data_IF_018240598587
#
_entry.id   IF_018240598587
#
_cell.length_a   1.000
_cell.length_b   1.000
_cell.length_c   1.000
_cell.angle_alpha   90.00
_cell.angle_beta   90.00
_cell.angle_gamma   90.00
#
_symmetry.space_group_name_H-M   'P 1'
#
loop_
_entity.id
_entity.type
_entity.pdbx_description
1 polymer ?
#
# COMPACT_ATOMS: atom_id res chain seq x y z
N UNK A 1 -3.36 -44.41 -12.19
CA UNK A 1 -4.03 -43.80 -11.89
C UNK A 1 -3.66 -43.27 -9.95
N UNK A 2 -3.19 -44.51 -9.26
CA UNK A 2 -2.56 -44.26 -7.92
C UNK A 2 -1.29 -43.64 -8.09
N UNK A 3 -0.46 -44.36 -9.03
CA UNK A 3 0.90 -43.79 -9.40
C UNK A 3 1.21 -42.67 -9.95
N UNK A 4 0.22 -42.40 -10.47
CA UNK A 4 0.41 -40.68 -10.89
C UNK A 4 -0.14 -39.75 -10.03
N UNK A 5 -1.05 -39.62 -8.91
CA UNK A 5 -1.21 -39.13 -7.78
C UNK A 5 -0.27 -39.16 -7.07
N UNK A 6 0.49 -40.34 -6.51
CA UNK A 6 1.70 -40.15 -6.24
C UNK A 6 3.21 -39.33 -6.34
N UNK A 7 3.46 -39.73 -7.72
CA UNK A 7 4.33 -38.72 -8.41
C UNK A 7 3.48 -37.18 -8.42
N UNK A 8 2.43 -36.67 -8.51
CA UNK A 8 1.86 -35.85 -8.59
C UNK A 8 2.25 -34.57 -6.64
N UNK A 9 1.66 -35.63 -6.23
CA UNK A 9 1.92 -35.31 -4.71
C UNK A 9 3.53 -34.90 -4.45
N UNK A 10 4.31 -36.07 -4.68
CA UNK A 10 5.95 -35.64 -4.33
C UNK A 10 6.69 -34.50 -5.45
N UNK A 11 6.17 -33.92 -6.65
CA UNK A 11 6.64 -33.28 -7.69
C UNK A 11 5.93 -31.96 -6.71
N UNK A 12 4.21 -31.79 -6.27
CA UNK A 12 3.92 -30.70 -5.35
C UNK A 12 4.99 -30.12 -4.14
N UNK A 13 5.01 -31.35 -3.42
CA UNK A 13 5.95 -30.83 -2.61
C UNK A 13 7.09 -30.74 -2.40
N UNK A 14 8.06 -31.55 -3.53
CA UNK A 14 9.45 -30.90 -3.93
C UNK A 14 9.15 -29.30 -3.99
N UNK A 15 8.35 -28.72 -5.34
CA UNK A 15 8.21 -27.62 -5.47
C UNK A 15 7.40 -26.44 -4.63
N UNK A 16 7.20 -27.13 -2.99
CA UNK A 16 6.54 -26.07 -2.36
C UNK A 16 7.95 -26.24 -1.25
N UNK A 17 8.87 -26.87 -1.25
CA UNK A 17 10.18 -26.93 -0.41
C UNK A 17 10.69 -25.92 -1.63
N UNK A 18 11.16 -25.83 -2.53
CA UNK A 18 12.15 -25.20 -3.48
C UNK A 18 11.53 -23.96 -3.33
N UNK A 19 9.86 -23.21 -3.59
CA UNK A 19 9.70 -22.14 -3.23
C UNK A 19 9.53 -21.20 -1.66
N UNK A 20 9.88 -21.98 -0.80
CA UNK A 20 9.78 -21.84 0.44
C UNK A 20 11.44 -21.18 0.92
N UNK A 21 11.83 -21.95 -0.17
CA UNK A 21 13.40 -21.71 -0.05
C UNK A 21 13.97 -20.66 -0.32
N UNK A 22 12.81 -20.09 -1.84
CA UNK A 22 13.72 -19.54 -2.70
C UNK A 22 13.38 -17.70 -1.59
N UNK A 23 11.70 -17.89 -1.51
CA UNK A 23 11.32 -17.20 -0.15
C UNK A 23 12.02 -16.71 0.80
N UNK A 24 12.81 -18.01 1.60
CA UNK A 24 14.03 -17.77 2.48
C UNK A 24 15.21 -17.03 2.16
N UNK A 25 15.90 -17.03 1.08
CA UNK A 25 16.91 -16.50 0.32
C UNK A 25 16.08 -14.94 0.08
N UNK A 26 15.30 -14.98 -0.26
CA UNK A 26 15.12 -13.16 -0.89
C UNK A 26 15.20 -12.29 0.47
N UNK A 27 15.14 -12.56 1.82
CA UNK A 27 14.55 -12.24 2.80
C UNK A 27 15.96 -11.08 3.03
N UNK A 28 17.18 -10.96 2.56
CA UNK A 28 18.19 -9.95 2.44
C UNK A 28 18.33 -9.00 1.16
N UNK A 29 17.52 -9.54 0.39
CA UNK A 29 17.12 -9.04 -0.65
C UNK A 29 15.87 -7.25 -0.98
N UNK A 30 16.05 -6.40 -1.80
CA UNK A 30 15.48 -5.66 -2.11
C UNK A 30 13.90 -6.17 -2.94
N UNK A 31 13.81 -7.21 -2.84
CA UNK A 31 12.66 -8.79 -3.70
C UNK A 31 12.54 -8.97 -1.69
N UNK A 32 12.26 -8.39 -0.76
CA UNK A 32 12.23 -8.77 0.65
C UNK A 32 11.01 -8.35 0.38
N UNK A 33 10.31 -8.00 1.34
CA UNK A 33 9.26 -7.33 1.55
C UNK A 33 9.48 -6.00 2.79
N UNK A 34 10.08 -5.45 1.88
CA UNK A 34 10.43 -3.81 2.58
C UNK A 34 9.35 -2.76 2.14
N UNK A 35 8.36 -2.43 2.14
CA UNK A 35 7.97 -1.46 1.97
C UNK A 35 7.74 -0.51 3.66
N UNK A 36 7.77 1.06 3.35
CA UNK A 36 7.64 1.52 1.87
C UNK A 36 9.16 1.84 1.57
N UNK A 37 9.15 1.83 0.15
CA UNK A 37 10.86 2.13 -0.47
C UNK A 37 11.11 3.70 -1.03
N UNK A 38 12.50 4.34 -0.78
CA UNK A 38 12.89 5.68 -0.74
C UNK A 38 12.12 6.07 -1.76
N UNK A 39 11.42 7.58 -1.72
CA UNK A 39 10.71 8.59 -2.89
C UNK A 39 12.14 8.95 -3.76
N UNK A 40 13.26 9.10 -3.51
CA UNK A 40 14.25 9.13 -4.31
C UNK A 40 14.39 8.37 -5.32
N UNK A 41 14.40 6.94 -5.18
CA UNK A 41 14.60 5.97 -5.82
C UNK A 41 13.19 5.86 -7.43
N UNK A 42 12.54 6.74 -6.77
CA UNK A 42 11.83 6.64 -8.29
C UNK A 42 10.27 5.96 -8.18
N UNK A 43 9.24 6.28 -8.59
CA UNK A 43 7.85 5.53 -8.38
C UNK A 43 8.22 3.85 -9.85
N UNK A 44 8.87 4.48 -10.80
CA UNK A 44 8.26 3.33 -11.98
C UNK A 44 9.52 2.44 -10.92
N UNK A 45 10.69 2.27 -10.14
CA UNK A 45 11.62 1.89 -9.70
C UNK A 45 11.09 0.78 -8.74
N UNK A 46 10.08 1.27 -7.82
CA UNK A 46 9.25 1.42 -6.56
C UNK A 46 8.02 0.10 -7.71
N UNK A 47 7.35 0.49 -8.43
CA UNK A 47 6.68 -0.42 -9.01
C UNK A 47 7.11 -1.62 -9.59
N UNK A 48 8.33 -1.53 -10.58
CA UNK A 48 8.93 -2.80 -10.47
C UNK A 48 9.27 -4.09 -9.86
N UNK A 49 9.92 -3.10 -8.77
CA UNK A 49 9.70 -3.85 -7.33
C UNK A 49 9.15 -4.63 -6.82
N UNK A 50 7.61 -3.83 -6.76
CA UNK A 50 6.32 -4.47 -6.54
C UNK A 50 5.53 -5.45 -7.64
N UNK A 51 6.31 -5.38 -8.54
CA UNK A 51 5.88 -6.49 -9.83
C UNK A 51 6.84 -7.88 -9.64
N UNK A 52 7.43 -7.68 -9.18
CA UNK A 52 8.88 -8.61 -9.09
C UNK A 52 7.73 -9.40 -7.85
N UNK A 53 7.96 -8.57 -6.58
CA UNK A 53 7.41 -9.26 -5.53
C UNK A 53 6.24 -9.96 -5.93
N UNK A 54 5.01 -9.35 -5.71
CA UNK A 54 3.39 -10.15 -6.12
C UNK A 54 4.03 -11.19 -7.70
N UNK A 55 4.71 -11.00 -8.59
CA UNK A 55 5.20 -12.08 -9.46
C UNK A 55 5.52 -13.76 -8.59
N UNK A 56 6.73 -13.33 -7.53
CA UNK A 56 7.14 -14.58 -7.16
C UNK A 56 6.74 -14.72 -5.82
N UNK A 57 5.75 -14.44 -5.09
CA UNK A 57 4.75 -14.50 -4.24
C UNK A 57 3.41 -15.76 -4.87
N UNK A 58 2.77 -15.09 -5.99
CA UNK A 58 1.96 -15.82 -7.15
C UNK A 58 2.48 -17.26 -7.58
N UNK A 59 3.73 -17.40 -8.17
CA UNK A 59 4.33 -18.54 -8.49
C UNK A 59 4.10 -19.64 -7.17
N UNK A 60 5.14 -18.89 -6.36
CA UNK A 60 5.64 -19.76 -5.01
C UNK A 60 4.07 -20.42 -4.31
N UNK A 61 3.23 -19.79 -4.33
CA UNK A 61 1.87 -20.27 -4.05
C UNK A 61 1.08 -20.96 -4.96
N UNK A 62 0.81 -20.66 -6.25
CA UNK A 62 0.02 -21.23 -7.35
C UNK A 62 0.52 -22.50 -7.91
N UNK A 63 1.89 -22.52 -8.26
CA UNK A 63 2.80 -23.61 -9.25
C UNK A 63 2.40 -25.02 -8.57
N UNK A 64 2.63 -25.51 -6.91
CA UNK A 64 2.24 -26.31 -6.47
C UNK A 64 0.96 -26.86 -6.36
N UNK A 65 0.13 -25.65 -6.74
CA UNK A 65 -1.37 -26.28 -6.91
C UNK A 65 -1.80 -26.48 -8.41
N UNK A 66 -1.37 -25.79 -9.34
CA UNK A 66 -1.34 -26.08 -10.53
C UNK A 66 -0.76 -27.24 -10.48
N UNK A 67 0.00 -27.69 -10.39
CA UNK A 67 0.43 -29.57 -10.49
C UNK A 67 -0.29 -30.36 -9.92
N UNK A 68 -0.78 -30.33 -8.67
CA UNK A 68 -1.76 -30.85 -8.29
C UNK A 68 -2.75 -31.38 -8.74
N UNK A 69 -3.23 -30.54 -9.58
CA UNK A 69 -4.42 -30.19 -10.98
C UNK A 69 -3.81 -30.01 -11.97
N UNK A 70 -2.83 -30.47 -12.41
CA UNK A 70 -2.63 -30.45 -13.86
C UNK A 70 -3.24 -31.65 -14.54
N UNK A 71 -3.97 -32.36 -14.47
CA UNK A 71 -4.59 -33.17 -15.29
C UNK A 71 -6.17 -32.76 -15.54
N UNK A 72 -6.77 -31.32 -14.65
CA UNK A 72 -7.88 -30.41 -15.12
C UNK A 72 -7.70 -29.34 -15.35
N UNK A 73 -6.36 -28.95 -15.79
CA UNK A 73 -6.07 -27.39 -15.89
C UNK A 73 -5.48 -27.71 -17.57
N UNK A 74 -6.20 -26.63 -18.23
CA UNK A 74 -5.77 -26.60 -19.63
C UNK A 74 -4.61 -25.60 -19.46
N UNK A 75 -3.92 -25.63 -21.20
CA UNK A 75 -2.92 -24.55 -20.90
C UNK A 75 -3.31 -23.27 -21.05
N UNK A 76 -4.83 -22.95 -21.19
CA UNK A 76 -4.80 -21.55 -21.76
C UNK A 76 -5.27 -21.15 -20.15
N UNK A 77 -6.19 -21.79 -18.83
CA UNK A 77 -5.71 -22.02 -17.84
C UNK A 77 -4.60 -21.30 -16.79
N UNK A 78 -4.07 -22.53 -17.25
CA UNK A 78 -2.32 -21.92 -16.66
C UNK A 78 -1.79 -20.43 -16.89
N UNK A 79 -2.12 -19.94 -18.29
CA UNK A 79 -1.24 -18.54 -18.55
C UNK A 79 -2.07 -17.56 -17.87
N UNK A 80 -3.69 -17.83 -17.63
CA UNK A 80 -4.57 -16.94 -17.11
C UNK A 80 -4.06 -16.65 -14.98
N UNK A 81 -3.61 -18.00 -14.93
CA UNK A 81 -3.52 -17.70 -13.30
C UNK A 81 -2.19 -17.35 -13.02
N UNK A 82 -1.30 -18.09 -13.52
CA UNK A 82 0.54 -17.97 -13.72
C UNK A 82 1.21 -16.61 -14.51
N UNK A 83 0.14 -15.99 -15.33
CA UNK A 83 0.30 -15.07 -16.47
C UNK A 83 -0.28 -13.60 -16.07
N UNK A 84 -1.49 -14.03 -16.54
CA UNK A 84 -2.60 -12.21 -16.13
C UNK A 84 -2.63 -11.68 -14.80
N UNK A 85 -2.78 -12.75 -13.82
CA UNK A 85 -3.71 -12.37 -12.76
C UNK A 85 -2.74 -12.23 -12.02
N UNK A 86 -1.41 -12.25 -11.76
CA UNK A 86 -0.13 -11.82 -11.12
C UNK A 86 0.15 -10.12 -11.20
N UNK A 87 0.00 -10.34 -13.06
CA UNK A 87 0.62 -8.85 -13.53
C UNK A 87 -0.69 -8.04 -13.44
N UNK A 88 -1.94 -8.40 -13.78
CA UNK A 88 -3.17 -7.66 -13.38
C UNK A 88 -3.30 -7.33 -11.90
N UNK A 89 -2.62 -7.94 -10.68
CA UNK A 89 -2.39 -7.78 -9.56
C UNK A 89 -1.67 -6.72 -8.85
N UNK A 90 -0.36 -7.03 -9.57
CA UNK A 90 0.85 -5.96 -9.65
C UNK A 90 0.72 -4.97 -10.25
N UNK A 91 -0.28 -4.32 -11.19
CA UNK A 91 -0.34 -3.54 -11.51
C UNK A 91 -1.87 -2.66 -10.90
N UNK A 92 -2.45 -3.17 -10.20
CA UNK A 92 -3.33 -2.43 -9.59
C UNK A 92 -3.14 -1.82 -8.33
N UNK A 93 -2.07 -2.70 -7.59
CA UNK A 93 -1.40 -2.37 -6.57
C UNK A 93 -0.43 -1.24 -6.56
N UNK A 94 -0.68 -0.23 -5.85
CA UNK A 94 0.37 1.54 -5.73
C UNK A 94 1.57 1.29 -5.07
N UNK A 95 2.47 1.10 -5.22
CA UNK A 95 3.89 0.96 -4.58
C UNK A 95 3.80 2.22 -3.21
N UNK A 96 4.33 1.84 -2.04
CA UNK A 96 4.29 2.57 -1.17
C UNK A 96 5.58 3.01 -1.00
N UNK A 97 6.08 4.62 -1.08
CA UNK A 97 6.94 5.54 -1.01
C UNK A 97 7.61 6.28 0.57
N UNK A 98 8.42 6.31 0.85
CA UNK A 98 8.94 6.94 1.96
C UNK A 98 9.86 8.07 1.75
N UNK A 99 9.74 9.49 2.65
CA UNK A 99 11.09 10.34 2.39
C UNK A 99 12.52 9.85 2.77
N UNK A 100 12.17 9.37 4.04
CA UNK A 100 13.55 8.42 4.60
C UNK A 100 12.90 7.52 5.23
N UNK A 101 14.06 7.22 5.92
CA UNK A 101 13.86 5.73 6.73
C UNK A 101 13.09 5.80 7.73
N UNK A 102 12.89 6.68 8.54
CA UNK A 102 12.38 6.96 9.54
C UNK A 102 10.75 7.59 9.56
N UNK A 103 10.60 8.11 8.26
CA UNK A 103 9.20 8.45 7.71
C UNK A 103 7.92 8.27 8.50
N UNK A 104 6.97 9.01 8.69
CA UNK A 104 5.79 8.68 9.72
C UNK A 104 4.53 8.82 8.31
N UNK A 105 5.04 9.27 7.36
CA UNK A 105 3.71 9.31 6.14
C UNK A 105 4.38 8.29 5.11
N UNK A 106 3.58 7.71 4.13
CA UNK A 106 3.63 6.47 3.02
C UNK A 106 3.01 7.64 1.94
N UNK A 107 4.05 7.80 0.53
CA UNK A 107 3.01 8.25 -0.44
C UNK A 107 3.03 6.92 -1.08
N UNK A 108 1.46 6.83 -1.51
CA UNK A 108 0.86 5.66 -2.23
C UNK A 108 0.46 5.87 -3.92
N UNK A 109 0.90 6.34 -4.48
CA UNK A 109 0.50 6.46 -6.11
C UNK A 109 0.31 5.15 -7.58
N UNK A 110 -0.52 5.34 -7.73
CA UNK A 110 -0.45 4.52 -8.84
C UNK A 110 0.07 5.49 -10.38
N UNK A 111 0.74 4.68 -10.85
CA UNK A 111 1.34 4.99 -12.28
C UNK A 111 1.15 5.22 -12.93
N UNK A 112 1.55 6.69 -13.15
CA UNK A 112 1.14 7.80 -14.28
C UNK A 112 0.06 8.64 -13.76
N UNK A 113 0.00 8.42 -12.35
CA UNK A 113 -1.55 9.55 -11.83
C UNK A 113 -0.61 11.00 -11.26
N UNK A 114 -1.19 11.83 -11.56
CA UNK A 114 -0.98 13.02 -11.05
C UNK A 114 -1.45 13.46 -9.63
N UNK A 115 -2.49 12.25 -9.05
CA UNK A 115 -2.69 12.33 -7.64
C UNK A 115 -2.61 11.27 -6.59
N UNK A 116 -1.84 11.82 -5.63
CA UNK A 116 -0.91 11.06 -4.62
C UNK A 116 -1.46 10.35 -3.67
N UNK A 117 -1.80 9.05 -3.08
CA UNK A 117 -2.58 9.12 -1.79
C UNK A 117 -1.66 9.12 -0.46
N UNK A 118 -1.57 9.75 0.30
CA UNK A 118 -1.08 9.64 2.01
C UNK A 118 -1.60 8.86 2.66
N UNK A 119 -1.28 8.54 3.36
CA UNK A 119 -1.29 7.62 4.48
C UNK A 119 -0.59 7.50 5.61
N UNK A 120 -0.55 7.19 7.02
CA UNK A 120 0.54 6.90 7.81
C UNK A 120 1.07 5.73 7.55
N UNK A 121 2.48 5.53 7.81
CA UNK A 121 2.86 4.19 7.79
C UNK A 121 2.51 3.27 9.04
N UNK A 122 2.05 3.57 9.96
CA UNK A 122 1.51 2.74 10.59
C UNK A 122 0.19 3.33 10.91
N UNK A 123 -0.69 2.51 10.92
CA UNK A 123 -2.72 3.17 10.72
C UNK A 123 -2.80 3.85 12.04
N UNK A 124 -2.45 3.57 13.23
CA UNK A 124 -2.19 4.17 15.13
C UNK A 124 -1.51 4.93 15.04
N UNK A 125 -0.39 5.32 14.53
CA UNK A 125 0.20 6.50 14.95
C UNK A 125 -0.24 7.90 14.97
N UNK A 126 -0.14 8.44 16.02
CA UNK A 126 -0.88 9.58 16.01
C UNK A 126 -0.75 10.41 15.30
N UNK A 127 -1.23 11.62 14.55
CA UNK A 127 -0.25 12.72 13.80
C UNK A 127 -0.23 14.01 14.62
N UNK A 128 1.48 14.00 14.56
CA UNK A 128 2.19 14.84 15.34
C UNK A 128 2.52 16.23 14.61
N UNK A 129 3.37 17.03 15.18
CA UNK A 129 4.15 18.07 14.50
C UNK A 129 5.17 17.56 13.80
N UNK A 130 5.84 16.16 13.86
CA UNK A 130 6.56 15.34 12.87
C UNK A 130 6.16 15.55 11.56
N UNK A 131 5.02 14.83 11.32
CA UNK A 131 3.51 13.82 10.96
C UNK A 131 3.33 15.61 9.49
N UNK A 132 2.86 16.52 10.73
CA UNK A 132 2.87 17.72 9.38
C UNK A 132 3.84 18.05 8.93
N UNK A 133 5.20 18.74 9.45
CA UNK A 133 6.17 19.08 9.00
C UNK A 133 6.40 18.34 8.04
N UNK A 134 6.59 16.77 7.94
CA UNK A 134 7.06 15.85 6.93
C UNK A 134 5.80 16.19 5.28
N UNK A 135 4.74 16.37 5.95
CA UNK A 135 3.44 16.54 4.91
C UNK A 135 3.90 17.80 4.15
N UNK A 136 4.18 18.78 4.72
CA UNK A 136 4.59 20.17 4.18
C UNK A 136 6.12 20.18 3.34
N UNK A 137 6.58 19.16 4.10
CA UNK A 137 7.97 18.95 2.89
C UNK A 137 7.26 17.97 1.18
N UNK A 138 6.92 17.22 1.73
CA UNK A 138 5.93 16.45 0.94
C UNK A 138 5.47 17.11 -0.38
N UNK A 139 4.81 18.20 0.37
CA UNK A 139 3.92 19.42 -0.37
C UNK A 139 4.94 20.24 -1.62
N UNK A 140 5.99 20.83 -1.24
CA UNK A 140 7.49 21.33 -1.54
C UNK A 140 8.18 20.24 -2.75
N UNK A 141 8.18 19.04 -2.49
CA UNK A 141 8.83 17.86 -2.98
C UNK A 141 8.26 16.77 -4.69
N UNK A 142 6.98 16.96 -4.05
CA UNK A 142 6.17 16.32 -4.71
C UNK A 142 5.37 16.71 -6.50
N UNK A 143 5.30 17.98 -6.43
CA UNK A 143 5.59 18.90 -7.40
C UNK A 143 6.28 18.92 -8.87
N UNK A 144 7.87 18.32 -8.23
CA UNK A 144 8.92 18.26 -8.74
C UNK A 144 9.00 16.38 -10.05
N UNK A 145 8.06 15.86 -9.38
CA UNK A 145 7.55 14.59 -9.74
C UNK A 145 6.34 14.55 -10.67
N UNK A 146 5.81 15.56 -10.77
CA UNK A 146 4.59 15.68 -11.46
C UNK A 146 3.23 15.30 -11.13
N UNK A 147 2.88 15.70 -9.73
CA UNK A 147 2.11 14.89 -8.74
C UNK A 147 1.66 16.53 -8.61
N UNK A 148 0.11 17.02 -9.11
CA UNK A 148 -1.05 18.11 -8.85
C UNK A 148 -1.60 18.21 -7.89
N UNK A 149 -1.93 17.06 -7.12
CA UNK A 149 -2.98 16.66 -5.84
C UNK A 149 -2.31 15.71 -4.83
N UNK A 150 -2.55 15.80 -3.60
CA UNK A 150 -2.23 15.06 -2.12
C UNK A 150 -3.70 14.85 -1.80
N UNK A 151 -4.44 13.44 -1.38
CA UNK A 151 -4.78 13.09 -0.57
C UNK A 151 -4.55 12.22 0.46
N UNK A 152 -5.30 12.87 1.57
CA UNK A 152 -5.07 12.39 2.91
C UNK A 152 -6.35 12.21 3.69
N UNK A 153 -6.36 10.69 3.60
CA UNK A 153 -7.73 9.66 4.28
C UNK A 153 -7.38 9.63 5.38
N UNK A 154 -7.98 10.01 6.82
CA UNK A 154 -8.22 9.38 7.77
C UNK A 154 -8.78 9.73 9.10
N UNK A 155 -9.05 8.49 10.12
CA UNK A 155 -10.28 9.10 11.08
C UNK A 155 -9.40 10.09 12.35
N UNK A 156 -8.67 10.29 11.97
CA UNK A 156 -7.36 10.74 13.20
C UNK A 156 -7.68 12.59 13.20
N UNK A 157 -8.34 12.78 12.21
CA UNK A 157 -8.57 14.55 11.78
C UNK A 157 -9.74 14.48 12.75
N UNK A 158 -10.56 13.25 13.61
CA UNK A 158 -11.58 13.60 14.61
C UNK A 158 -10.60 13.83 15.79
N UNK A 159 -10.96 14.66 16.46
CA UNK A 159 -11.07 13.98 17.81
C UNK A 159 -11.64 13.09 19.02
N UNK A 160 -11.39 12.60 20.26
CA UNK A 160 -12.05 11.37 20.56
C UNK A 160 -13.21 11.62 21.20
N UNK A 161 -13.65 12.64 21.28
CA UNK A 161 -15.02 13.51 21.56
C UNK A 161 -16.03 12.81 20.06
N UNK A 162 -16.00 13.04 19.10
CA UNK A 162 -15.57 12.62 17.69
C UNK A 162 -16.28 14.32 16.86
N UNK A 163 -15.40 15.01 17.23
CA UNK A 163 -15.45 16.42 16.80
C UNK A 163 -14.16 16.47 15.79
N UNK A 164 -14.32 17.31 14.53
CA UNK A 164 -13.51 17.34 14.05
C UNK A 164 -12.04 18.57 13.92
N UNK A 165 -11.25 18.16 14.35
CA UNK A 165 -9.86 18.69 14.70
C UNK A 165 -9.52 19.91 13.75
N UNK A 166 -8.83 21.45 14.52
CA UNK A 166 -9.09 22.97 13.98
C UNK A 166 -7.73 22.69 12.58
N UNK A 167 -8.29 22.64 11.31
CA UNK A 167 -7.43 22.64 9.94
C UNK A 167 -6.95 24.06 10.17
N UNK A 168 -7.08 25.26 10.75
CA UNK A 168 -6.67 26.04 10.41
C UNK A 168 -5.00 26.51 10.28
N UNK A 169 -4.56 26.03 11.08
CA UNK A 169 -2.96 25.75 11.38
C UNK A 169 -2.61 25.66 9.97
N UNK A 170 -2.58 24.11 9.46
CA UNK A 170 -2.34 23.71 8.16
C UNK A 170 -2.56 24.42 7.17
N UNK A 171 -4.12 25.03 6.92
CA UNK A 171 -4.50 25.91 6.25
C UNK A 171 -3.67 26.94 5.66
N UNK A 172 -3.35 27.82 6.94
CA UNK A 172 -2.38 29.04 6.98
C UNK A 172 -1.07 28.84 6.23
N UNK A 173 -0.38 27.21 6.66
CA UNK A 173 1.02 26.50 6.18
C UNK A 173 0.97 26.93 4.98
N UNK A 174 0.18 25.80 4.09
CA UNK A 174 -0.22 25.49 3.17
C UNK A 174 -0.41 27.03 2.20
N UNK A 175 -1.53 27.45 2.63
CA UNK A 175 -1.43 28.83 1.97
C UNK A 175 -0.13 29.31 1.42
N UNK A 176 1.12 29.37 2.42
CA UNK A 176 2.21 30.22 2.51
C UNK A 176 3.10 29.54 1.08
N UNK A 177 2.34 28.55 0.73
CA UNK A 177 3.55 27.30 -0.18
C UNK A 177 2.58 27.19 -1.26
N UNK A 178 1.67 28.39 -1.38
CA UNK A 178 0.56 28.64 -2.87
C UNK A 178 0.03 26.93 -3.12
N UNK A 179 -0.41 26.41 -2.06
CA UNK A 179 -1.18 24.86 -2.04
C UNK A 179 -2.76 25.45 -1.79
N UNK A 180 -3.52 24.85 -2.68
CA UNK A 180 -5.12 24.82 -2.02
C UNK A 180 -5.64 23.70 -1.13
N UNK A 181 -6.25 24.20 -0.42
CA UNK A 181 -6.69 23.36 0.83
C UNK A 181 -8.37 23.16 0.60
N UNK A 182 -8.45 22.11 0.46
CA UNK A 182 -9.93 21.22 0.35
C UNK A 182 -10.02 20.15 1.72
N UNK A 183 -11.02 20.18 1.88
CA UNK A 183 -11.81 18.79 3.49
C UNK A 183 -12.65 18.50 2.97
N UNK A 184 -13.36 17.35 3.35
CA UNK A 184 -14.65 16.45 3.39
C UNK A 184 -14.72 15.78 3.97
N UNK A 185 -16.25 15.15 5.02
CA UNK A 185 -16.29 13.70 5.22
C UNK A 185 -16.39 12.41 4.31
N UNK A 186 -15.84 11.82 4.80
CA UNK A 186 -15.63 10.73 3.94
C UNK A 186 -17.28 9.77 3.76
N UNK A 187 -17.34 8.96 3.41
CA UNK A 187 -18.62 8.31 2.98
C UNK A 187 -18.47 6.83 4.28
N UNK A 188 -19.40 6.38 4.72
CA UNK A 188 -19.46 5.14 5.65
C UNK A 188 -18.49 3.90 4.43
N UNK A 189 -19.23 3.61 3.19
CA UNK A 189 -18.19 2.97 2.33
C UNK A 189 -17.09 3.19 1.41
N UNK A 190 -16.28 4.52 2.01
CA UNK A 190 -15.45 4.44 1.39
C UNK A 190 -14.36 4.28 3.11
N UNK A 191 -12.88 3.45 2.29
CA UNK A 191 -12.07 2.96 2.92
C UNK A 191 -12.08 2.32 4.03
N UNK A 192 -13.10 0.83 3.20
CA UNK A 192 -13.51 -0.06 4.33
C UNK A 192 -12.11 -0.98 4.21
N UNK A 193 -11.27 -1.26 3.55
CA UNK A 193 -9.95 -1.94 3.89
C UNK A 193 -9.22 -0.82 5.38
N UNK A 194 -9.06 -0.08 5.23
CA UNK A 194 -8.59 0.86 6.54
C UNK A 194 -9.73 0.77 7.79
N UNK A 195 -10.94 1.12 7.51
CA UNK A 195 -11.83 0.57 8.65
C UNK A 195 -11.23 -0.87 9.45
N UNK A 196 -11.38 -2.06 8.34
CA UNK A 196 -11.12 -3.75 8.70
C UNK A 196 -9.82 -3.25 9.34
N UNK A 197 -8.41 -2.81 8.54
CA UNK A 197 -7.22 -3.36 9.61
C UNK A 197 -7.60 -2.31 10.93
N UNK A 198 -8.29 -1.12 11.13
CA UNK A 198 -8.40 -0.36 12.16
C UNK A 198 -8.89 -1.32 13.58
N UNK A 199 -10.14 -1.99 13.06
CA UNK A 199 -10.78 -2.58 14.01
C UNK A 199 -10.16 -3.80 14.55
N UNK A 200 -9.43 -4.74 13.64
CA UNK A 200 -8.57 -5.82 13.72
C UNK A 200 -7.21 -5.30 14.82
N UNK A 201 -6.78 -4.34 14.86
CA UNK A 201 -5.74 -3.53 16.24
C UNK A 201 -6.38 -3.06 16.92
N UNK A 202 -7.84 -1.97 17.26
CA UNK A 202 -8.00 -1.99 18.32
C UNK A 202 -8.39 -2.77 18.95
N UNK A 203 -9.42 -4.12 18.09
CA UNK A 203 -9.48 -5.29 19.67
C UNK A 203 -8.23 -5.72 20.11
N UNK A 204 -6.76 -5.77 19.29
CA UNK A 204 -5.67 -6.37 20.12
C UNK A 204 -5.26 -5.11 20.71
N UNK A 205 -4.99 -3.84 20.86
CA UNK A 205 -4.06 -2.77 21.08
C UNK A 205 -5.12 -1.67 21.93
N UNK A 206 -6.15 -2.27 23.15
CA UNK A 206 -7.06 -0.94 23.95
C UNK A 206 -6.71 0.12 24.28
N UNK A 207 -6.19 0.48 23.90
CA UNK A 207 -5.32 1.72 24.79
C UNK A 207 -5.52 3.57 24.04
N UNK A 208 -6.75 3.34 23.28
CA UNK A 208 -7.26 4.78 22.54
C UNK A 208 -8.54 4.86 21.72
N UNK A 209 -9.61 5.72 22.41
CA UNK A 209 -10.96 5.20 21.60
C UNK A 209 -10.34 6.15 20.57
N UNK A 210 -10.12 5.58 18.89
CA UNK A 210 -10.36 6.23 17.90
C UNK A 210 -11.52 6.15 17.59
N UNK A 211 -12.03 7.08 16.96
CA UNK A 211 -13.47 7.03 16.06
C UNK A 211 -13.15 6.78 14.85
N UNK A 212 -13.02 4.90 14.86
CA UNK A 212 -13.38 4.33 13.32
C UNK A 212 -14.30 4.78 12.77
N UNK A 213 -15.27 5.42 12.91
CA UNK A 213 -16.52 5.41 11.97
C UNK A 213 -16.51 6.28 11.38
N UNK A 214 -15.82 7.62 11.74
CA UNK A 214 -16.21 9.03 11.17
C UNK A 214 -14.38 9.20 10.29
N UNK A 215 -14.27 9.01 9.12
CA UNK A 215 -13.24 9.33 8.11
C UNK A 215 -13.41 10.82 7.46
N UNK A 216 -11.95 11.44 7.49
CA UNK A 216 -12.30 12.37 6.90
C UNK A 216 -11.19 12.55 5.71
N UNK A 217 -11.17 13.63 4.38
CA UNK A 217 -10.33 13.70 3.68
C UNK A 217 -10.09 14.58 3.98
N UNK A 218 -8.50 15.11 3.85
CA UNK A 218 -7.82 16.30 3.12
C UNK A 218 -7.64 16.38 1.98
N UNK A 219 -7.82 17.47 1.02
CA UNK A 219 -7.18 17.94 -0.39
C UNK A 219 -6.75 18.33 -0.66
N UNK A 220 -5.27 18.33 -1.05
CA UNK A 220 -4.20 19.38 -1.11
C UNK A 220 -3.77 19.92 -2.58
N UNK A 221 -4.38 20.78 -3.63
CA UNK A 221 -3.98 20.70 -4.60
C UNK A 221 -2.66 21.39 -4.52
N UNK A 222 -1.65 21.14 -5.28
CA UNK A 222 -0.29 21.45 -5.40
C UNK A 222 -0.26 22.58 -6.42
N UNK A 223 0.87 23.95 -6.60
CA UNK A 223 1.26 24.24 -7.31
C UNK A 223 1.91 23.98 -8.55
N UNK A 224 1.23 24.17 -9.77
CA UNK A 224 1.36 23.37 -11.17
C UNK A 224 3.47 24.37 -11.34
N UNK A 225 4.45 23.51 -11.40
CA UNK A 225 5.67 23.90 -11.77
C UNK A 225 5.88 24.17 -13.37
#
# INVERSE_FOLDING_TARGET
MLSDLYLQGLVATLSLFCTLSILYSLRGTPLHFQSPINLKLGVVFAKYLLFLRVVIVFWCVLVPICILFSNAITVGELILILGVTPTITALMIAPELSLFCNSKLVVATPLYNSIVQIHLKKPYQVFDKATYQELLTLVEILPQYGITAIRLKSPMFYDASGDLRSMNGLKKALKKRHANFSHYPLSTFDCLLGKLGMLIYCKHHSNKPLNINKWHCINITLPTT
#
